data_IF_019542440522
#
_entry.id   IF_019542440522
#
_cell.length_a   1.000
_cell.length_b   1.000
_cell.length_c   1.000
_cell.angle_alpha   90.00
_cell.angle_beta   90.00
_cell.angle_gamma   90.00
#
_symmetry.space_group_name_H-M   'P 1'
#
loop_
_entity.id
_entity.type
_entity.pdbx_description
1 polymer ?
#
# COMPACT_ATOMS: atom_id res chain seq x y z
N UNK A 1 29.25 -12.01 3.34
CA UNK A 1 29.96 -11.42 2.68
C UNK A 1 28.68 -11.28 2.11
N UNK A 2 27.88 -10.45 2.49
CA UNK A 2 26.48 -9.85 2.12
C UNK A 2 25.90 -8.81 2.12
N UNK A 3 26.17 -7.64 2.09
CA UNK A 3 25.56 -6.31 2.23
C UNK A 3 26.29 -5.33 0.90
N UNK A 4 26.12 -5.90 -0.09
CA UNK A 4 26.61 -4.29 -1.09
C UNK A 4 25.71 -4.39 -2.33
N UNK A 5 24.41 -5.17 -2.89
CA UNK A 5 23.59 -4.83 -3.62
C UNK A 5 22.82 -4.77 -3.91
N UNK A 6 22.20 -3.84 -2.88
CA UNK A 6 20.87 -2.48 -2.97
C UNK A 6 20.83 -1.32 -3.02
N UNK A 7 22.52 -1.03 -3.44
CA UNK A 7 22.11 0.75 -4.17
C UNK A 7 22.32 0.88 -5.08
N UNK A 8 21.96 0.17 -6.01
CA UNK A 8 22.05 0.46 -7.54
C UNK A 8 20.74 0.40 -8.11
N UNK A 9 19.97 0.83 -7.67
CA UNK A 9 18.44 1.49 -8.77
C UNK A 9 17.72 2.30 -7.98
N UNK A 10 18.30 3.08 -7.00
CA UNK A 10 17.56 4.10 -6.57
C UNK A 10 18.60 5.62 -7.56
N UNK A 11 17.97 5.53 -8.90
CA UNK A 11 18.34 6.45 -9.74
C UNK A 11 17.12 7.57 -9.58
N UNK A 12 17.65 8.25 -8.99
CA UNK A 12 16.84 9.20 -8.54
C UNK A 12 17.21 10.12 -7.54
N UNK A 13 18.09 10.87 -7.05
CA UNK A 13 18.96 11.63 -6.25
C UNK A 13 18.45 13.01 -6.84
N UNK A 14 17.11 13.39 -6.20
CA UNK A 14 16.39 14.84 -6.39
C UNK A 14 17.17 15.64 -5.26
N UNK A 15 18.77 16.80 -5.94
CA UNK A 15 18.86 17.83 -4.96
C UNK A 15 18.13 18.70 -4.93
N UNK A 16 18.20 18.82 -3.38
CA UNK A 16 17.03 20.35 -3.07
C UNK A 16 17.84 21.35 -3.09
N UNK A 17 16.80 22.05 -4.39
CA UNK A 17 17.23 23.33 -4.90
C UNK A 17 15.87 23.90 -4.84
N UNK A 18 15.44 25.01 -4.18
CA UNK A 18 14.87 26.38 -4.32
C UNK A 18 13.57 26.57 -4.58
N UNK A 19 12.95 26.63 -4.08
CA UNK A 19 11.37 27.04 -3.73
C UNK A 19 10.12 26.98 -4.69
N UNK A 20 10.44 26.30 -5.69
CA UNK A 20 9.42 25.48 -6.39
C UNK A 20 8.67 24.76 -5.37
N UNK A 21 7.65 24.48 -5.80
CA UNK A 21 6.24 23.37 -5.14
C UNK A 21 7.04 22.24 -5.36
N UNK A 22 7.51 21.11 -3.66
CA UNK A 22 7.73 19.74 -3.46
C UNK A 22 7.27 19.34 -4.08
N UNK A 23 5.80 19.34 -4.80
CA UNK A 23 4.65 18.62 -5.50
C UNK A 23 5.54 18.03 -6.89
N UNK A 24 5.07 17.11 -7.03
CA UNK A 24 5.60 16.07 -8.94
C UNK A 24 5.05 17.79 -10.09
N UNK A 25 5.77 17.55 -10.73
CA UNK A 25 5.35 18.87 -11.73
C UNK A 25 4.89 18.11 -12.95
N UNK A 26 5.44 16.91 -13.37
CA UNK A 26 4.56 16.52 -14.54
C UNK A 26 3.25 16.35 -14.15
N UNK A 27 2.59 15.80 -13.18
CA UNK A 27 0.64 15.44 -13.34
C UNK A 27 0.25 16.61 -12.51
N UNK A 28 0.20 17.61 -12.92
CA UNK A 28 -0.54 18.96 -13.34
C UNK A 28 0.06 19.86 -11.80
N UNK A 29 -0.85 21.08 -11.76
CA UNK A 29 -0.62 21.72 -10.62
C UNK A 29 -1.48 21.24 -9.32
N UNK A 30 -0.47 21.33 -8.52
CA UNK A 30 -0.95 20.39 -6.76
C UNK A 30 -1.24 22.06 -5.92
N UNK A 31 -1.66 21.43 -4.75
CA UNK A 31 -1.99 22.55 -3.55
C UNK A 31 -1.63 21.46 -2.47
N UNK A 32 -0.55 21.97 -1.47
CA UNK A 32 0.21 21.20 -0.61
C UNK A 32 -1.37 21.28 0.76
N UNK A 33 -1.77 20.45 1.25
CA UNK A 33 -3.02 20.31 2.03
C UNK A 33 -2.03 19.98 3.69
N UNK A 34 -2.20 20.27 4.76
CA UNK A 34 -1.84 19.58 5.63
C UNK A 34 -3.02 18.93 6.76
N UNK A 35 -3.20 17.86 7.07
CA UNK A 35 -3.98 17.10 7.91
C UNK A 35 -3.20 16.81 9.01
N UNK A 36 -4.39 17.15 10.37
CA UNK A 36 -3.79 17.60 11.34
C UNK A 36 -3.34 15.81 12.41
N UNK A 37 -2.23 15.66 12.64
CA UNK A 37 -1.30 14.09 13.08
C UNK A 37 -1.27 13.48 12.35
N UNK A 38 -1.71 13.83 10.82
CA UNK A 38 -1.25 12.72 9.94
C UNK A 38 0.39 13.30 8.96
N UNK A 39 -0.14 14.34 8.45
CA UNK A 39 1.20 14.99 7.55
C UNK A 39 0.90 15.60 6.75
N UNK A 40 1.63 16.41 6.12
CA UNK A 40 1.37 17.16 4.29
C UNK A 40 1.24 16.41 3.15
N UNK A 41 0.52 16.69 2.25
CA UNK A 41 0.09 15.52 1.27
C UNK A 41 -0.12 16.92 0.18
N UNK A 42 0.84 16.83 -1.31
CA UNK A 42 0.42 17.29 -2.46
C UNK A 42 -0.67 16.72 -3.16
N UNK A 43 -1.89 17.38 -3.28
CA UNK A 43 -3.33 16.69 -3.65
C UNK A 43 -3.74 17.76 -5.16
N UNK A 44 -3.53 16.82 -6.42
CA UNK A 44 -4.56 17.01 -7.92
C UNK A 44 -5.74 17.35 -7.59
N UNK A 45 -6.35 18.01 -8.90
CA UNK A 45 -7.77 17.94 -9.18
C UNK A 45 -8.03 16.74 -9.42
N UNK A 46 -7.33 15.29 -9.47
CA UNK A 46 -7.73 14.18 -10.19
C UNK A 46 -8.84 13.61 -9.21
N UNK A 47 -9.93 13.01 -9.40
CA UNK A 47 -10.58 12.31 -8.51
C UNK A 47 -10.21 11.31 -7.76
N UNK A 48 -10.59 11.18 -6.35
CA UNK A 48 -9.71 10.03 -5.32
C UNK A 48 -10.23 10.24 -3.86
N UNK A 49 -11.05 9.15 -3.90
CA UNK A 49 -11.97 9.20 -2.55
C UNK A 49 -10.83 9.93 -1.60
N UNK A 50 -9.43 9.60 -1.42
CA UNK A 50 -8.63 9.53 -0.57
C UNK A 50 -8.15 11.13 -0.08
N UNK A 51 -8.06 11.40 -1.70
CA UNK A 51 -7.71 12.99 -1.74
C UNK A 51 -8.97 14.07 -1.50
N UNK A 52 -9.99 13.56 -1.47
CA UNK A 52 -11.31 14.50 -1.03
C UNK A 52 -11.46 14.36 0.38
N UNK A 53 -11.46 13.45 1.30
CA UNK A 53 -11.22 13.44 2.57
C UNK A 53 -9.79 13.71 3.02
N UNK A 54 -8.88 13.74 2.81
CA UNK A 54 -7.65 14.98 3.32
C UNK A 54 -8.29 16.40 2.64
N UNK A 55 -8.10 16.77 1.84
CA UNK A 55 -8.67 18.08 1.45
C UNK A 55 -9.51 18.66 2.49
N UNK A 56 -10.86 18.06 3.17
CA UNK A 56 -11.55 18.27 4.37
C UNK A 56 -10.63 18.31 5.75
N UNK A 57 -9.39 18.14 5.49
CA UNK A 57 -8.62 17.65 6.95
C UNK A 57 -8.94 16.47 7.71
N UNK A 58 -9.07 15.78 7.17
CA UNK A 58 -9.41 14.80 7.95
C UNK A 58 -8.23 13.64 7.47
N UNK A 59 -7.74 12.32 8.44
CA UNK A 59 -7.49 11.15 8.34
C UNK A 59 -8.14 10.56 7.19
N UNK A 60 -7.54 9.53 6.14
CA UNK A 60 -8.24 8.35 5.53
C UNK A 60 -8.45 7.12 6.46
N UNK A 61 -8.55 6.26 6.29
CA UNK A 61 -9.16 5.21 7.19
C UNK A 61 -8.80 5.52 8.50
N UNK A 62 -9.16 6.00 9.84
CA UNK A 62 -9.00 6.15 10.79
C UNK A 62 -9.07 4.88 11.27
N UNK A 63 -9.58 3.82 11.02
CA UNK A 63 -9.72 2.74 11.84
C UNK A 63 -8.10 2.17 11.59
N UNK A 64 -7.25 2.22 10.60
CA UNK A 64 -6.45 1.85 10.26
C UNK A 64 -5.59 2.60 10.94
N UNK A 65 -5.42 3.70 11.05
CA UNK A 65 -4.56 4.35 11.62
C UNK A 65 -4.71 4.16 13.37
N UNK A 66 -5.08 3.71 14.19
CA UNK A 66 -5.39 3.25 15.21
C UNK A 66 -4.72 1.83 15.13
N UNK A 67 -4.87 1.16 14.18
CA UNK A 67 -4.03 -0.15 14.82
C UNK A 67 -2.48 0.41 14.29
N UNK A 68 -1.98 1.17 12.61
CA UNK A 68 -1.02 1.53 13.19
C UNK A 68 -0.46 1.98 14.85
N UNK A 69 -0.56 2.71 15.25
CA UNK A 69 -0.83 2.84 16.58
C UNK A 69 -0.02 1.80 17.23
N UNK A 70 -0.78 0.79 17.41
CA UNK A 70 -0.83 -0.52 18.33
C UNK A 70 0.27 -1.09 17.79
N UNK A 71 0.40 -1.49 16.74
CA UNK A 71 1.55 -2.47 16.32
C UNK A 71 2.67 -2.00 15.43
N UNK A 72 2.79 -0.42 14.63
CA UNK A 72 4.00 -0.29 14.58
C UNK A 72 4.31 0.40 15.30
N UNK A 73 5.91 -0.59 15.63
CA UNK A 73 6.55 -0.06 17.00
C UNK A 73 7.75 0.52 16.76
N UNK A 74 8.22 1.36 17.50
CA UNK A 74 9.82 2.04 17.24
C UNK A 74 10.85 1.23 17.36
N UNK A 75 11.15 1.42 16.56
CA UNK A 75 12.35 0.58 15.60
C UNK A 75 12.13 -0.42 15.16
N UNK A 76 11.10 -0.65 14.42
CA UNK A 76 10.38 -1.73 13.94
C UNK A 76 10.41 -1.64 12.31
N UNK A 77 10.09 -2.78 11.70
CA UNK A 77 9.64 -2.71 10.50
C UNK A 77 8.26 -2.83 9.76
N UNK A 78 7.74 -1.78 9.44
CA UNK A 78 6.01 -1.66 8.46
C UNK A 78 6.12 -2.21 7.24
N UNK A 79 5.38 -2.21 7.02
CA UNK A 79 5.12 -2.96 5.10
C UNK A 79 3.79 -1.99 5.35
N UNK A 80 3.43 -1.09 3.78
CA UNK A 80 2.40 -0.84 3.45
C UNK A 80 2.35 -1.21 1.94
N UNK A 81 1.24 -2.07 1.97
CA UNK A 81 1.04 -2.64 0.42
C UNK A 81 -0.04 -2.02 -0.42
N UNK A 82 0.02 -1.41 -1.41
CA UNK A 82 -1.05 -0.56 -2.01
C UNK A 82 -1.02 1.55 -1.58
N UNK A 83 0.39 1.32 -0.94
CA UNK A 83 0.52 2.75 -0.31
C UNK A 83 0.09 3.99 -1.46
N UNK A 84 -0.36 4.06 -2.22
CA UNK A 84 -1.14 5.12 -2.89
C UNK A 84 -0.26 6.22 -2.73
N UNK A 85 -0.72 7.30 -2.31
CA UNK A 85 0.15 8.58 -2.00
C UNK A 85 0.59 9.04 -0.46
N UNK A 86 0.51 7.78 0.16
CA UNK A 86 1.33 7.80 1.55
C UNK A 86 0.71 8.06 2.58
N UNK A 87 -0.91 7.91 2.76
CA UNK A 87 -2.23 8.66 3.71
C UNK A 87 -1.53 7.39 4.90
N UNK A 88 -1.28 6.39 4.62
CA UNK A 88 -0.93 5.20 5.40
C UNK A 88 0.95 5.26 6.17
N UNK A 89 1.29 5.10 4.94
CA UNK A 89 3.10 4.94 5.12
C UNK A 89 3.15 6.07 5.86
N UNK A 90 2.98 7.15 6.14
CA UNK A 90 3.40 8.80 6.41
C UNK A 90 3.22 8.80 7.94
N UNK A 91 1.98 8.05 8.33
CA UNK A 91 1.73 7.57 10.17
C UNK A 91 2.50 6.32 10.84
N UNK A 92 2.44 5.28 9.76
CA UNK A 92 3.52 4.56 10.41
C UNK A 92 4.70 4.61 10.27
N UNK A 93 5.84 5.66 9.43
CA UNK A 93 6.68 5.99 9.35
C UNK A 93 6.67 6.81 10.87
N UNK A 94 6.14 7.30 11.49
CA UNK A 94 6.20 8.41 12.21
C UNK A 94 6.31 7.37 13.63
N UNK A 95 5.25 6.34 14.12
CA UNK A 95 5.35 5.38 14.46
C UNK A 95 6.44 4.53 14.89
N UNK A 96 7.08 3.80 13.57
CA UNK A 96 8.00 2.96 13.79
C UNK A 96 9.65 4.12 14.34
N UNK A 97 9.24 5.34 14.27
CA UNK A 97 10.47 6.37 14.72
C UNK A 97 11.51 6.60 13.63
N UNK A 98 12.57 6.74 14.10
CA UNK A 98 14.22 7.03 13.12
C UNK A 98 14.89 5.60 12.91
N UNK A 99 14.74 5.24 14.20
CA UNK A 99 15.53 4.07 14.17
C UNK A 99 14.66 2.76 13.11
N UNK A 100 13.21 3.11 13.01
CA UNK A 100 12.86 1.77 12.06
C UNK A 100 12.16 2.18 11.08
N UNK A 101 11.80 1.18 9.86
CA UNK A 101 11.31 1.34 8.87
C UNK A 101 10.43 1.28 8.33
N UNK A 102 9.97 1.74 7.12
CA UNK A 102 8.78 1.52 6.30
C UNK A 102 9.08 1.28 4.85
N UNK A 103 8.32 0.39 4.61
CA UNK A 103 8.20 -0.44 2.51
C UNK A 103 6.96 -0.25 2.15
N UNK A 104 7.12 0.85 1.31
CA UNK A 104 5.66 1.60 0.59
C UNK A 104 5.49 0.91 -0.56
N UNK A 105 4.88 -0.14 -1.11
CA UNK A 105 4.81 -0.97 -2.28
C UNK A 105 3.51 0.29 -3.04
N UNK A 106 3.95 0.92 -4.36
CA UNK A 106 2.59 1.09 -5.02
C UNK A 106 3.11 1.03 -6.25
N UNK A 107 2.52 0.51 -7.12
CA UNK A 107 3.06 0.31 -8.49
C UNK A 107 2.52 1.30 -9.30
N UNK A 108 1.21 2.02 -9.22
CA UNK A 108 1.43 3.08 -10.03
C UNK A 108 1.82 4.37 -9.74
N UNK A 109 2.85 4.81 -11.73
CA UNK A 109 3.57 5.74 -11.53
C UNK A 109 3.24 7.05 -10.91
N UNK A 110 2.20 7.75 -11.00
CA UNK A 110 1.48 8.58 -10.84
C UNK A 110 1.39 8.73 -8.47
N UNK A 111 0.93 7.59 -8.66
CA UNK A 111 0.70 7.69 -7.12
C UNK A 111 2.12 7.58 -6.54
N UNK A 112 2.40 6.98 -7.20
CA UNK A 112 4.17 6.52 -6.43
C UNK A 112 4.93 7.76 -6.57
N UNK A 113 4.88 8.84 -7.91
CA UNK A 113 5.51 10.19 -7.40
C UNK A 113 4.53 11.31 -6.55
N UNK A 114 3.62 10.80 -6.32
CA UNK A 114 3.17 11.79 -5.28
C UNK A 114 3.12 11.45 -4.10
N UNK A 115 3.59 9.82 -3.35
CA UNK A 115 3.75 9.35 -2.70
C UNK A 115 5.05 9.60 -1.82
N UNK A 116 6.32 9.53 -2.97
CA UNK A 116 7.55 10.30 -3.09
C UNK A 116 7.91 11.53 -2.43
N UNK A 117 6.94 12.57 -3.29
CA UNK A 117 7.04 13.83 -2.94
C UNK A 117 6.25 13.84 -1.68
N UNK A 118 5.68 13.32 -1.08
CA UNK A 118 4.44 13.45 -0.02
C UNK A 118 5.76 12.87 1.38
N UNK A 119 6.50 12.20 1.01
CA UNK A 119 7.22 11.95 2.49
C UNK A 119 8.61 12.70 1.62
N UNK A 120 8.88 13.15 1.43
CA UNK A 120 10.17 14.40 1.21
C UNK A 120 9.35 15.88 1.63
N UNK A 121 7.99 16.00 1.58
CA UNK A 121 7.40 17.07 2.11
C UNK A 121 7.11 17.14 3.96
N UNK A 122 7.26 15.84 4.37
CA UNK A 122 7.18 15.60 5.39
C UNK A 122 8.75 15.38 6.51
N UNK A 123 9.35 15.39 5.55
CA UNK A 123 11.27 15.19 6.00
C UNK A 123 11.57 13.75 6.46
N UNK A 124 10.58 12.72 6.35
CA UNK A 124 10.73 10.91 6.27
C UNK A 124 11.77 10.46 5.47
N UNK A 125 12.86 10.41 5.88
CA UNK A 125 14.09 9.89 5.29
C UNK A 125 13.78 8.12 5.54
N UNK A 126 13.11 7.17 6.61
CA UNK A 126 13.03 6.11 6.73
C UNK A 126 11.46 5.21 6.11
N UNK A 127 11.41 5.70 4.88
CA UNK A 127 10.74 5.26 3.94
C UNK A 127 11.61 4.84 3.15
N UNK A 128 11.16 3.37 2.82
CA UNK A 128 11.25 2.92 1.42
C UNK A 128 9.90 2.70 0.23
N UNK A 129 9.84 3.87 -0.70
CA UNK A 129 8.81 3.74 -1.43
C UNK A 129 8.85 3.22 -2.81
N UNK A 130 8.28 2.30 -3.37
CA UNK A 130 8.90 1.17 -3.74
C UNK A 130 7.70 1.10 -5.48
N UNK A 131 8.20 1.41 -6.83
CA UNK A 131 7.54 1.00 -7.38
C UNK A 131 7.37 -0.27 -8.07
N UNK A 132 6.74 -1.19 -7.44
CA UNK A 132 6.68 -2.54 -7.31
C UNK A 132 5.29 -3.55 -7.30
N UNK A 133 4.70 -3.64 -7.85
CA UNK A 133 3.85 -4.98 -7.24
C UNK A 133 4.29 -6.06 -6.30
N UNK A 134 3.24 -6.23 -5.69
CA UNK A 134 3.51 -7.69 -4.66
C UNK A 134 2.64 -8.69 -5.42
N UNK A 135 2.78 -10.54 -5.23
CA UNK A 135 2.51 -11.14 -5.67
C UNK A 135 2.76 -12.26 -5.25
N UNK A 136 2.64 -13.80 -5.69
CA UNK A 136 3.24 -14.94 -5.33
C UNK A 136 4.51 -15.18 -5.85
N UNK A 137 4.61 -14.80 -7.02
CA UNK A 137 5.89 -15.10 -7.92
C UNK A 137 6.04 -13.85 -7.97
N UNK A 138 7.82 -13.99 -8.62
CA UNK A 138 8.13 -13.06 -9.35
C UNK A 138 8.08 -12.94 -11.12
N UNK A 139 8.07 -11.68 -11.17
CA UNK A 139 7.98 -11.69 -12.91
C UNK A 139 8.00 -9.85 -13.37
N UNK A 140 6.75 -9.67 -14.11
CA UNK A 140 6.08 -8.87 -14.71
C UNK A 140 4.68 -8.79 -15.16
N UNK A 141 4.10 -7.66 -14.74
CA UNK A 141 2.74 -7.44 -14.72
C UNK A 141 2.26 -6.20 -15.44
N UNK A 142 1.10 -6.34 -16.21
CA UNK A 142 0.36 -5.18 -16.75
C UNK A 142 -0.73 -4.29 -15.79
N UNK A 143 -0.67 -3.33 -15.59
CA UNK A 143 -1.64 -2.49 -14.91
C UNK A 143 -2.19 -2.02 -15.33
N UNK A 144 -4.00 -1.89 -15.25
CA UNK A 144 -4.80 -0.95 -15.49
C UNK A 144 -4.86 0.47 -14.45
N UNK A 145 -4.25 1.12 -15.59
CA UNK A 145 -4.39 2.82 -14.58
C UNK A 145 -5.46 3.27 -15.00
N UNK A 146 -6.44 4.27 -14.26
CA UNK A 146 -7.70 4.95 -14.32
C UNK A 146 -7.32 6.63 -14.28
N UNK A 147 -8.21 7.38 -14.63
CA UNK A 147 -8.23 8.60 -14.78
C UNK A 147 -9.10 9.03 -13.02
N UNK A 148 -9.08 7.99 -12.51
CA UNK A 148 -9.23 7.86 -10.88
C UNK A 148 -8.30 7.94 -10.04
N UNK A 149 -7.80 8.37 -9.57
CA UNK A 149 -6.58 7.94 -8.43
C UNK A 149 -6.99 7.06 -7.19
N UNK A 150 -5.83 6.01 -7.43
CA UNK A 150 -6.15 5.38 -6.20
C UNK A 150 -7.21 3.55 -6.98
N UNK A 151 -7.42 3.84 -8.08
CA UNK A 151 -8.06 2.63 -8.49
C UNK A 151 -7.69 2.30 -9.67
N UNK A 152 -7.20 1.49 -9.82
CA UNK A 152 -5.94 0.27 -10.23
C UNK A 152 -5.84 -0.89 -10.32
N UNK A 153 -5.22 -1.74 -11.09
CA UNK A 153 -5.67 -3.07 -11.21
C UNK A 153 -4.66 -3.59 -12.24
N UNK A 154 -4.69 -5.79 -11.99
CA UNK A 154 -3.74 -6.44 -12.79
C UNK A 154 -4.76 -6.60 -14.04
N UNK A 155 -4.31 -5.94 -14.83
CA UNK A 155 -4.51 -6.38 -16.74
C UNK A 155 -5.16 -7.56 -16.50
N UNK A 156 -4.34 -8.47 -16.42
CA UNK A 156 -4.75 -10.15 -17.15
C UNK A 156 -6.02 -10.28 -15.97
N UNK A 157 -6.19 -9.92 -14.90
CA UNK A 157 -6.98 -10.15 -14.09
C UNK A 157 -8.59 -10.09 -14.72
N UNK A 158 -9.15 -11.11 -15.08
CA UNK A 158 -10.28 -11.49 -16.06
C UNK A 158 -11.92 -10.50 -14.62
N UNK A 159 -12.39 -10.01 -14.87
CA UNK A 159 -13.62 -9.40 -14.13
C UNK A 159 -14.22 -10.81 -14.34
N UNK A 160 -14.74 -11.17 -12.66
CA UNK A 160 -16.00 -12.06 -12.09
C UNK A 160 -17.22 -11.67 -12.45
N UNK A 161 -17.46 -12.19 -13.60
CA UNK A 161 -18.92 -11.87 -14.30
C UNK A 161 -20.16 -12.26 -12.99
N UNK A 162 -20.09 -13.03 -12.38
CA UNK A 162 -21.01 -13.61 -10.77
C UNK A 162 -20.41 -12.46 -9.78
N UNK A 163 -19.61 -11.83 -9.85
CA UNK A 163 -19.42 -11.05 -8.80
C UNK A 163 -20.24 -9.26 -8.66
N UNK A 164 -21.17 -9.36 -8.08
CA UNK A 164 -21.98 -8.43 -7.64
C UNK A 164 -21.31 -7.27 -6.34
N UNK A 165 -20.58 -7.51 -6.52
CA UNK A 165 -19.32 -6.41 -5.79
C UNK A 165 -19.29 -4.71 -5.96
N UNK A 166 -19.16 -3.97 -4.85
CA UNK A 166 -19.20 -3.09 -5.24
C UNK A 166 -17.89 -2.58 -6.11
N UNK A 167 -16.74 -2.95 -5.85
CA UNK A 167 -15.81 -2.87 -6.40
C UNK A 167 -15.57 -3.46 -8.01
N UNK A 168 -16.34 -4.31 -8.28
CA UNK A 168 -16.33 -4.81 -9.59
C UNK A 168 -17.69 -3.37 -10.72
N UNK A 169 -18.44 -3.13 -10.09
CA UNK A 169 -19.51 -2.18 -10.16
C UNK A 169 -18.72 -1.12 -10.72
N UNK A 170 -17.86 -0.63 -9.74
CA UNK A 170 -16.77 0.77 -9.84
C UNK A 170 -15.90 0.85 -10.87
N UNK A 171 -15.08 -0.95 -11.11
CA UNK A 171 -14.23 -1.09 -12.21
C UNK A 171 -14.92 -0.84 -13.27
N UNK A 172 -15.85 -1.57 -13.52
CA UNK A 172 -17.10 -1.66 -15.09
C UNK A 172 -17.01 -0.13 -15.17
N UNK A 173 -17.44 0.69 -13.94
CA UNK A 173 -18.43 2.26 -14.55
C UNK A 173 -16.81 3.02 -15.11
N UNK A 174 -15.49 2.75 -14.21
CA UNK A 174 -14.14 3.01 -14.63
C UNK A 174 -14.15 2.61 -15.63
N UNK A 175 -13.74 1.55 -16.18
CA UNK A 175 -13.38 1.11 -17.21
C UNK A 175 -13.97 1.46 -18.78
N UNK A 176 -14.84 1.67 -18.73
CA UNK A 176 -15.86 2.98 -19.28
C UNK A 176 -15.25 4.40 -19.84
N UNK A 177 -14.34 4.95 -18.91
CA UNK A 177 -13.93 6.02 -18.93
C UNK A 177 -13.10 6.63 -20.00
N UNK A 178 -12.87 7.77 -20.24
CA UNK A 178 -11.68 8.30 -21.68
C UNK A 178 -10.32 8.12 -20.37
N UNK A 179 -9.21 7.52 -20.84
CA UNK A 179 -7.95 7.74 -20.16
C UNK A 179 -7.73 6.46 -19.78
N UNK A 180 -8.17 5.57 -19.89
CA UNK A 180 -7.95 4.37 -19.33
C UNK A 180 -6.84 3.58 -20.10
N UNK A 181 -5.84 3.20 -19.22
CA UNK A 181 -4.75 2.80 -20.04
C UNK A 181 -4.03 1.66 -19.64
N UNK A 182 -2.86 0.68 -20.57
CA UNK A 182 -2.60 -0.30 -20.10
C UNK A 182 -1.14 0.34 -19.89
N UNK A 183 -0.52 -0.15 -18.29
CA UNK A 183 1.11 0.43 -18.46
C UNK A 183 1.42 -1.56 -18.37
N UNK A 184 2.19 -1.44 -19.38
CA UNK A 184 2.94 -2.82 -19.09
C UNK A 184 4.35 -2.92 -18.43
N UNK A 185 4.78 -4.32 -18.50
CA UNK A 185 6.01 -4.17 -17.51
C UNK A 185 6.67 -3.52 -16.00
N UNK A 186 5.44 -3.66 -15.30
CA UNK A 186 5.66 -3.73 -14.02
C UNK A 186 6.47 -4.42 -13.35
N UNK A 187 7.47 -4.59 -12.26
CA UNK A 187 8.26 -5.48 -11.54
C UNK A 187 7.55 -5.81 -10.25
N UNK A 188 6.98 -7.44 -10.44
CA UNK A 188 6.58 -8.38 -9.80
C UNK A 188 7.04 -9.03 -8.79
N UNK A 189 7.15 -8.77 -7.47
CA UNK A 189 7.43 -9.52 -6.14
C UNK A 189 7.19 -10.35 -5.31
N UNK A 190 7.72 -10.91 -4.81
CA UNK A 190 7.60 -11.75 -3.67
C UNK A 190 7.82 -11.14 -2.67
N UNK A 191 7.17 -10.97 -1.44
CA UNK A 191 7.44 -9.84 -0.28
C UNK A 191 8.70 -10.83 0.88
N UNK A 192 8.80 -12.07 0.36
CA UNK A 192 9.73 -12.85 1.22
C UNK A 192 11.43 -12.11 0.18
N UNK A 193 11.17 -11.90 -0.80
CA UNK A 193 12.29 -11.24 -1.39
C UNK A 193 13.31 -10.14 -1.21
N UNK A 194 12.84 -9.33 -0.39
CA UNK A 194 13.37 -8.25 0.28
C UNK A 194 13.29 -8.83 2.04
N UNK A 195 13.98 -9.56 2.10
CA UNK A 195 14.48 -10.32 3.46
C UNK A 195 14.53 -9.45 5.00
N UNK A 196 13.03 -8.75 4.48
CA UNK A 196 12.99 -7.75 5.89
C UNK A 196 12.84 -8.38 7.22
N UNK A 197 13.54 -7.45 8.43
CA UNK A 197 13.79 -7.68 9.33
C UNK A 197 12.81 -6.69 10.59
N UNK A 198 12.71 -7.68 11.27
CA UNK A 198 11.71 -6.54 12.99
C UNK A 198 10.09 -6.41 11.96
N UNK A 199 9.67 -7.81 11.31
CA UNK A 199 8.41 -6.96 10.50
C UNK A 199 7.80 -7.18 12.04
N UNK A 200 6.74 -5.85 12.11
CA UNK A 200 5.74 -5.98 13.45
C UNK A 200 4.30 -5.86 12.66
N UNK A 201 4.02 -5.07 11.57
CA UNK A 201 2.69 -4.83 10.98
C UNK A 201 2.78 -4.71 9.16
N UNK A 202 2.11 -5.40 8.98
CA UNK A 202 1.93 -4.89 7.27
C UNK A 202 0.10 -4.35 6.98
N UNK A 203 -0.24 -3.80 5.91
CA UNK A 203 -0.83 -3.19 5.96
C UNK A 203 -1.14 -4.01 4.16
N UNK A 204 -2.04 -4.63 4.13
CA UNK A 204 -2.63 -5.15 2.19
C UNK A 204 -3.58 -4.60 2.24
N UNK A 205 -3.83 -3.24 1.53
CA UNK A 205 -5.03 -2.33 0.54
C UNK A 205 -4.77 -2.72 -1.07
N UNK A 206 -4.97 -3.63 -1.36
CA UNK A 206 -5.01 -4.24 -2.70
C UNK A 206 -5.94 -5.16 -3.15
N UNK A 207 -6.89 -4.37 -3.61
CA UNK A 207 -8.66 -5.05 -3.85
C UNK A 207 -8.25 -6.01 -4.70
N UNK A 208 -8.62 -7.74 -4.32
CA UNK A 208 -8.95 -8.12 -5.33
C UNK A 208 -7.79 -9.46 -5.07
N UNK A 209 -6.82 -8.97 -4.48
CA UNK A 209 -5.02 -9.13 -4.89
C UNK A 209 -4.42 -9.89 -3.28
N UNK A 210 -5.17 -9.85 -2.40
CA UNK A 210 -4.66 -10.17 -1.17
C UNK A 210 -3.89 -11.63 -1.06
N UNK A 211 -4.58 -12.82 -2.04
CA UNK A 211 -4.18 -14.23 -1.50
C UNK A 211 -2.58 -14.17 -2.29
N UNK A 212 -2.70 -13.82 -3.43
CA UNK A 212 -1.20 -14.29 -3.89
C UNK A 212 -0.22 -13.39 -3.38
N UNK A 213 -0.80 -12.56 -2.81
CA UNK A 213 0.26 -11.25 -1.56
C UNK A 213 0.94 -12.30 -0.48
N UNK A 214 0.22 -12.57 0.17
CA UNK A 214 -0.26 -13.39 1.54
C UNK A 214 0.58 -14.61 1.12
N UNK A 215 0.63 -15.66 -0.13
CA UNK A 215 1.45 -16.30 0.02
C UNK A 215 3.24 -16.24 -0.38
N UNK A 216 3.03 -14.70 -1.14
CA UNK A 216 4.23 -13.91 -1.59
C UNK A 216 5.16 -13.79 -0.08
N UNK A 217 4.78 -13.44 1.06
CA UNK A 217 4.67 -13.08 1.87
C UNK A 217 4.67 -14.52 3.34
N UNK A 218 5.11 -15.30 2.60
CA UNK A 218 4.50 -16.46 3.81
C UNK A 218 5.23 -16.87 5.28
N UNK A 219 6.99 -16.81 4.30
CA UNK A 219 8.35 -16.44 5.03
C UNK A 219 8.19 -15.53 6.05
N UNK A 220 8.25 -14.44 6.27
CA UNK A 220 7.80 -13.08 6.83
C UNK A 220 6.93 -13.20 7.88
N UNK A 221 5.83 -13.65 7.19
CA UNK A 221 4.42 -13.59 8.44
C UNK A 221 4.75 -14.75 9.21
N UNK A 222 5.31 -16.04 8.99
CA UNK A 222 5.73 -16.86 9.97
C UNK A 222 6.81 -16.87 10.81
N UNK A 223 7.62 -15.94 10.36
CA UNK A 223 8.81 -15.78 11.30
C UNK A 223 8.81 -14.88 12.01
N UNK A 224 8.06 -13.88 11.21
CA UNK A 224 7.78 -12.22 12.62
C UNK A 224 6.48 -12.28 13.41
N UNK A 225 5.29 -12.91 12.82
CA UNK A 225 3.81 -13.07 13.29
C UNK A 225 3.59 -11.37 13.61
N UNK A 226 3.79 -10.82 12.36
CA UNK A 226 3.37 -9.07 11.85
C UNK A 226 1.44 -9.25 12.64
N UNK A 227 1.28 -7.96 13.23
CA UNK A 227 -0.19 -7.62 13.11
C UNK A 227 -0.30 -7.12 11.55
N UNK A 228 -1.37 -7.90 11.02
CA UNK A 228 -1.96 -7.70 9.46
C UNK A 228 -3.09 -7.09 9.48
N UNK A 229 -3.64 -5.85 8.67
CA UNK A 229 -4.89 -5.45 8.31
C UNK A 229 -4.69 -5.25 7.07
N UNK A 230 -5.57 -6.06 6.30
CA UNK A 230 -6.05 -6.59 5.02
C UNK A 230 -7.57 -6.23 4.40
N UNK A 231 -7.92 -5.53 3.39
CA UNK A 231 -9.02 -5.34 2.67
C UNK A 231 -9.14 -6.92 1.96
N UNK A 232 -10.41 -6.77 2.13
CA UNK A 232 -11.07 -8.00 2.08
C UNK A 232 -12.20 -8.12 1.53
N UNK A 233 -12.58 -7.89 -0.04
CA UNK A 233 -13.77 -7.54 -0.45
C UNK A 233 -14.91 -8.98 -0.22
N UNK A 234 -16.47 -8.55 -0.09
CA UNK A 234 -17.38 -9.80 -0.21
C UNK A 234 -17.27 -10.72 -1.06
N UNK A 235 -15.83 -11.42 -1.68
CA UNK A 235 -16.44 -12.27 -2.39
C UNK A 235 -15.20 -13.43 -2.18
N UNK A 236 -15.53 -14.53 -3.02
CA UNK A 236 -14.91 -15.57 -2.63
C UNK A 236 -13.64 -15.65 -2.59
N UNK A 237 -13.18 -14.98 -4.01
CA UNK A 237 -11.54 -14.61 -4.08
C UNK A 237 -10.70 -13.92 -3.05
N UNK A 238 -11.37 -13.08 -1.81
CA UNK A 238 -10.82 -12.38 -1.07
C UNK A 238 -10.94 -13.19 0.50
N UNK A 239 -12.12 -14.28 0.69
CA UNK A 239 -12.17 -14.84 1.39
C UNK A 239 -10.75 -16.11 1.64
N UNK A 240 -10.42 -16.73 0.49
CA UNK A 240 -8.68 -17.43 0.86
C UNK A 240 -7.88 -16.81 1.16
N UNK A 241 -8.35 -14.60 1.69
CA UNK A 241 -7.03 -14.37 2.31
C UNK A 241 -7.04 -14.65 3.83
N UNK A 242 -8.53 -14.69 4.25
CA UNK A 242 -8.66 -15.09 5.35
C UNK A 242 -8.69 -16.51 5.95
N UNK A 243 -8.77 -17.16 5.13
CA UNK A 243 -8.80 -18.80 5.28
C UNK A 243 -7.45 -19.41 5.65
N UNK A 244 -6.51 -18.06 5.02
CA UNK A 244 -4.54 -18.46 5.03
C UNK A 244 -4.24 -17.89 6.21
N UNK A 245 -4.68 -16.87 6.77
CA UNK A 245 -4.19 -15.87 7.91
C UNK A 245 -4.93 -17.63 8.84
N UNK A 246 -5.94 -17.12 9.08
CA UNK A 246 -6.57 -18.67 10.14
C UNK A 246 -5.63 -19.65 10.51
N UNK A 247 -5.11 -20.37 9.28
CA UNK A 247 -4.24 -21.41 9.27
C UNK A 247 -2.93 -20.89 9.53
N UNK A 248 -2.80 -20.25 9.51
CA UNK A 248 -1.28 -19.65 9.97
C UNK A 248 -1.12 -18.93 11.99
N UNK A 249 -2.18 -18.98 12.38
CA UNK A 249 -2.51 -19.39 13.77
C UNK A 249 -3.00 -17.97 14.01
N UNK A 250 -3.54 -16.92 13.12
CA UNK A 250 -4.31 -15.83 13.16
C UNK A 250 -6.03 -15.73 13.93
N UNK A 251 -5.83 -15.10 14.93
CA UNK A 251 -7.58 -14.48 15.02
C UNK A 251 -8.02 -13.32 14.54
N UNK A 252 -9.20 -13.43 13.73
CA UNK A 252 -9.54 -11.76 12.73
C UNK A 252 -10.32 -11.35 13.27
N UNK A 253 -10.22 -9.97 13.19
CA UNK A 253 -11.64 -8.66 14.33
C UNK A 253 -11.90 -8.09 12.69
N UNK A 254 -13.07 -7.94 12.14
CA UNK A 254 -13.67 -6.81 11.30
C UNK A 254 -13.60 -5.37 11.53
N UNK A 255 -12.70 -4.62 11.57
CA UNK A 255 -12.39 -3.78 11.59
C UNK A 255 -13.70 -2.30 10.94
N UNK A 256 -13.67 -2.65 9.99
CA UNK A 256 -14.40 -1.93 9.04
C UNK A 256 -15.49 -2.52 7.65
N UNK A 257 -16.20 -2.27 7.05
CA UNK A 257 -16.93 -3.02 5.49
C UNK A 257 -16.25 -4.15 5.26
N UNK A 258 -14.98 -3.74 5.11
CA UNK A 258 -14.04 -4.03 4.18
C UNK A 258 -12.87 -4.36 4.55
N UNK A 259 -12.68 -4.18 5.84
CA UNK A 259 -11.19 -4.38 6.50
C UNK A 259 -11.45 -5.36 7.83
N UNK A 260 -10.21 -6.32 7.89
CA UNK A 260 -9.71 -7.60 8.97
C UNK A 260 -8.89 -6.99 9.77
N UNK A 261 -8.27 -6.84 10.97
CA UNK A 261 -7.20 -7.00 11.26
C UNK A 261 -7.14 -8.79 11.91
N UNK A 262 -5.74 -8.92 11.31
CA UNK A 262 -5.38 -10.20 11.68
C UNK A 262 -4.24 -9.97 12.98
N UNK A 263 -4.39 -10.73 14.30
CA UNK A 263 -3.49 -11.30 15.29
C UNK A 263 -2.28 -12.50 15.42
N UNK A 264 -1.70 -13.01 15.09
CA UNK A 264 -1.60 -14.08 15.60
C UNK A 264 -1.56 -14.54 17.13
N UNK A 265 -2.12 -15.61 17.46
CA UNK A 265 -2.04 -15.85 18.69
C UNK A 265 -1.45 -17.53 18.61
N UNK A 266 -0.89 -17.70 17.91
CA UNK A 266 -0.80 -19.59 17.74
C UNK A 266 -1.22 -20.07 17.04
N UNK A 267 -0.95 -21.41 16.29
CA UNK A 267 -1.68 -22.48 15.44
C UNK A 267 -2.56 -23.09 16.09
N UNK A 268 -4.11 -22.27 15.78
CA UNK A 268 -5.37 -22.90 16.70
C UNK A 268 -5.33 -24.87 17.01
N UNK A 269 -5.89 -24.75 18.39
CA UNK A 269 -6.16 -26.10 18.81
C UNK A 269 -6.99 -26.70 17.95
N UNK A 270 -6.12 -27.44 16.56
CA UNK A 270 -6.90 -28.49 15.61
C UNK A 270 -7.12 -29.88 16.70
#
# INVERSE_FOLDING_TARGET
>A
MMLLLLTLLAGGAWAAGSTGSQCPADYGPYEVVEVPQVGKFCLDDNPSAVKVVLRRGKPWAPFILDRVREYAVPGSTAIDVGAHIGSIAIPMATAVGEEGSVYAFEPDAKSQAELVANLALNQLDNVHALKIALGENAGTVSLRTTPVDGISWVAEDAPDPAAESDFERIRSAVERLPDVKTVDDIDLRTLDSFDLENVTFIKIDVEGYGVPILRGASKTIRKWHPAIVIEVSTQERDQGALEILEAEGYVLEAISAADYLAVWRGPGDG
#
